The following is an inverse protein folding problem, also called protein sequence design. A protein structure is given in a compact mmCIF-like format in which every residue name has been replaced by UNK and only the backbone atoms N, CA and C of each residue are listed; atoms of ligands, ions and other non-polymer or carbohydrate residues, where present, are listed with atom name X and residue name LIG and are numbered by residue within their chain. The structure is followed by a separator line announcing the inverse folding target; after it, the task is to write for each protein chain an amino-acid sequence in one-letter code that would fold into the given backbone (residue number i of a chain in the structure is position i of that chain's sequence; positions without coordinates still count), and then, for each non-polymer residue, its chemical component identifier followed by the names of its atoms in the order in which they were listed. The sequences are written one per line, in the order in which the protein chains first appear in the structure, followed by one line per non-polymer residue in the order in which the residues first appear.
data_IF_650562455050
#
_entry.id   IF_650562455050
#
_cell.length_a   1.000
_cell.length_b   1.000
_cell.length_c   1.000
_cell.angle_alpha   90.00
_cell.angle_beta   90.00
_cell.angle_gamma   90.00
#
_symmetry.space_group_name_H-M   'P 1'
#
loop_
_entity.id
_entity.type
_entity.pdbx_description
1 polymer ?
#
# COMPACT_ATOMS: atom_id res chain seq x y z
N UNK A 1 -4.55 -22.53 -11.32
CA UNK A 1 -3.76 -21.35 -10.29
C UNK A 1 -3.72 -22.17 -9.14
N UNK A 2 -2.63 -22.54 -8.22
CA UNK A 2 -2.72 -22.57 -6.96
C UNK A 2 -3.12 -21.79 -5.92
N UNK A 3 -4.15 -21.79 -5.21
CA UNK A 3 -4.72 -20.97 -4.19
C UNK A 3 -4.06 -20.24 -3.79
N UNK A 4 -2.76 -20.33 -2.99
CA UNK A 4 -1.79 -19.70 -2.13
C UNK A 4 -1.58 -18.96 -2.99
N UNK A 5 -1.17 -18.97 -5.00
CA UNK A 5 -0.27 -17.89 -5.89
C UNK A 5 -1.43 -17.15 -5.99
N UNK A 6 -2.52 -17.37 -5.88
CA UNK A 6 -3.58 -16.33 -5.92
C UNK A 6 -3.53 -15.84 -5.19
N UNK A 7 -3.58 -15.91 -3.66
CA UNK A 7 -3.57 -15.07 -2.27
C UNK A 7 -2.50 -13.88 -3.03
N UNK A 8 -1.31 -14.39 -2.81
CA UNK A 8 -0.41 -13.28 -2.38
C UNK A 8 -0.17 -12.57 -3.80
N UNK A 9 -0.88 -12.84 -4.99
CA UNK A 9 -0.83 -12.31 -6.08
C UNK A 9 -1.95 -11.22 -5.83
N UNK A 10 -3.38 -11.34 -5.44
CA UNK A 10 -4.02 -10.30 -4.61
C UNK A 10 -3.81 -9.32 -3.82
N UNK A 11 -2.79 -10.12 -2.53
CA UNK A 11 -2.16 -9.34 -1.82
C UNK A 11 -1.10 -8.21 -2.36
N UNK A 12 -0.30 -8.50 -3.25
CA UNK A 12 0.14 -7.44 -3.80
C UNK A 12 0.04 -6.39 -4.51
N UNK A 13 -1.36 -7.04 -5.02
CA UNK A 13 -2.00 -5.80 -5.81
C UNK A 13 -2.49 -4.81 -4.53
N UNK A 14 -3.15 -5.25 -3.74
CA UNK A 14 -3.74 -5.00 -2.82
C UNK A 14 -3.06 -3.98 -2.02
N UNK A 15 -1.95 -4.30 -1.81
CA UNK A 15 -0.61 -3.66 -1.12
C UNK A 15 -0.51 -2.16 -2.08
N UNK A 16 -0.32 -2.78 -3.38
CA UNK A 16 0.42 -1.65 -4.00
C UNK A 16 -0.74 -0.58 -4.28
N UNK A 17 -2.64 -0.80 -4.35
CA UNK A 17 -2.82 0.26 -4.80
C UNK A 17 -3.46 0.84 -3.12
N UNK A 18 -3.13 0.40 -1.71
CA UNK A 18 -3.34 1.07 -0.90
C UNK A 18 -2.26 2.07 -0.40
N UNK A 19 -1.33 2.16 -0.71
CA UNK A 19 0.26 2.34 -0.91
C UNK A 19 -0.34 3.78 -1.87
N UNK A 20 -0.78 3.30 -3.14
CA UNK A 20 -0.77 4.77 -4.05
C UNK A 20 -1.99 4.87 -3.81
N UNK A 21 -3.24 4.93 -3.14
CA UNK A 21 -3.80 5.47 -2.50
C UNK A 21 -3.49 6.65 -1.44
N UNK A 22 -3.06 6.37 -0.42
CA UNK A 22 -2.32 7.03 0.41
C UNK A 22 -0.82 8.28 0.02
N UNK A 23 -0.34 8.02 -0.66
CA UNK A 23 0.40 8.71 -1.57
C UNK A 23 -0.82 9.54 -2.58
N UNK A 24 -1.75 9.31 -3.15
CA UNK A 24 -2.62 10.33 -3.66
C UNK A 24 -3.24 10.76 -3.06
N UNK A 25 -3.82 10.66 -1.87
CA UNK A 25 -4.22 11.26 -0.83
C UNK A 25 -3.52 12.80 0.08
N UNK A 26 -2.24 12.37 0.60
CA UNK A 26 -0.96 13.08 1.01
C UNK A 26 -1.03 14.02 -0.28
N UNK A 27 -0.66 13.82 -1.35
CA UNK A 27 -0.39 15.06 -2.48
C UNK A 27 -1.99 15.66 -2.83
N UNK A 28 -2.74 15.45 -3.03
CA UNK A 28 -4.11 15.68 -2.84
C UNK A 28 -4.33 16.69 -1.92
N UNK A 29 -4.31 16.30 -0.18
CA UNK A 29 -4.54 17.33 0.27
C UNK A 29 -3.45 18.41 0.05
N UNK A 30 -2.30 17.78 0.12
CA UNK A 30 -1.58 19.20 -0.23
C UNK A 30 -1.77 20.49 -1.01
N UNK A 31 -1.56 19.90 -2.64
CA UNK A 31 -2.21 20.54 -3.43
C UNK A 31 -3.70 21.10 -3.33
N UNK A 32 -4.62 20.74 -2.47
CA UNK A 32 -6.05 21.43 -2.44
C UNK A 32 -5.70 22.54 -1.17
N UNK A 33 -4.73 22.13 -0.06
CA UNK A 33 -4.87 23.29 0.40
C UNK A 33 -3.76 24.47 0.39
N UNK A 34 -3.12 24.27 -1.05
CA UNK A 34 -2.20 25.05 -1.13
C UNK A 34 -0.30 25.19 0.01
N UNK A 35 -0.55 23.56 0.44
CA UNK A 35 0.83 23.96 1.71
C UNK A 35 1.86 22.93 1.17
N UNK A 36 3.06 22.94 1.88
CA UNK A 36 4.15 21.88 1.33
C UNK A 36 4.17 20.90 2.60
N UNK A 37 5.01 19.93 2.28
CA UNK A 37 5.41 18.46 2.87
C UNK A 37 5.27 19.38 4.91
N UNK A 38 6.27 20.39 4.88
CA UNK A 38 6.14 20.79 6.76
C UNK A 38 5.33 20.83 6.64
N UNK A 39 4.33 22.07 6.27
CA UNK A 39 2.79 21.79 7.19
C UNK A 39 1.90 20.87 7.14
N UNK A 40 1.82 20.18 6.49
CA UNK A 40 1.34 19.04 6.27
C UNK A 40 1.17 18.10 8.14
N UNK A 41 2.33 18.28 8.27
CA UNK A 41 3.16 17.61 9.71
C UNK A 41 2.56 18.10 11.20
N UNK A 42 1.51 19.30 11.02
CA UNK A 42 1.43 20.14 11.91
C UNK A 42 -0.06 19.74 12.64
N UNK A 43 -0.55 18.98 12.32
CA UNK A 43 -1.67 18.14 12.53
C UNK A 43 -3.42 19.03 12.17
N UNK A 44 -3.10 20.40 11.37
CA UNK A 44 -3.73 20.88 10.78
C UNK A 44 -4.47 20.16 9.51
N UNK A 45 -4.04 18.95 9.28
CA UNK A 45 -4.36 18.68 7.76
C UNK A 45 -4.74 17.01 8.44
N UNK A 46 -4.76 16.66 9.07
CA UNK A 46 -5.10 15.44 9.69
C UNK A 46 -5.96 14.35 8.47
N UNK A 47 -4.87 13.09 8.34
CA UNK A 47 -5.54 12.63 7.43
C UNK A 47 -7.03 12.34 7.61
N UNK A 48 -7.55 11.88 8.16
CA UNK A 48 -9.09 11.47 9.30
C UNK A 48 -9.75 12.63 8.35
N UNK A 49 -9.43 13.89 8.17
CA UNK A 49 -10.67 14.87 8.22
C UNK A 49 -10.90 14.55 6.51
N UNK A 50 -9.77 13.36 5.86
CA UNK A 50 -10.47 13.33 4.37
C UNK A 50 -11.30 11.82 4.18
N UNK A 51 -11.96 11.42 5.86
CA UNK A 51 -13.01 10.88 5.67
C UNK A 51 -14.71 11.58 5.78
N UNK A 52 -15.58 11.56 4.84
CA UNK A 52 -16.78 12.15 4.72
C UNK A 52 -17.78 11.48 5.67
N UNK A 53 -18.28 12.68 5.98
CA UNK A 53 -19.15 12.47 7.87
C UNK A 53 -18.60 11.66 8.59
N UNK A 54 -17.31 11.58 8.70
CA UNK A 54 -16.09 11.63 10.15
C UNK A 54 -16.00 9.93 10.71
N UNK A 55 -15.44 9.85 11.98
CA UNK A 55 -15.24 8.48 12.08
C UNK A 55 -16.05 7.83 12.92
N UNK A 56 -16.56 7.17 12.39
CA UNK A 56 -17.67 6.17 13.31
C UNK A 56 -18.08 4.88 12.66
N UNK A 57 -18.78 3.80 13.43
CA UNK A 57 -18.68 2.56 12.76
C UNK A 57 -20.01 2.58 11.50
N UNK A 58 -21.05 3.69 11.77
CA UNK A 58 -22.05 3.33 10.84
C UNK A 58 -21.51 4.45 9.73
N UNK A 59 -20.15 4.55 9.64
CA UNK A 59 -19.78 5.17 8.73
C UNK A 59 -18.86 4.56 7.42
N UNK A 60 -19.70 4.11 6.15
CA UNK A 60 -18.91 3.30 5.30
C UNK A 60 -17.40 3.70 4.66
N UNK A 61 -17.33 4.90 4.65
CA UNK A 61 -15.85 5.48 4.11
C UNK A 61 -14.75 5.61 5.38
N UNK A 62 -14.91 5.58 7.03
CA UNK A 62 -14.34 4.78 7.67
C UNK A 62 -13.77 3.33 7.57
N UNK A 63 -14.80 2.48 7.75
CA UNK A 63 -13.96 1.44 7.42
C UNK A 63 -13.23 1.04 5.53
N UNK A 64 -13.46 1.90 4.96
CA UNK A 64 -12.37 1.82 3.75
C UNK A 64 -11.41 2.82 3.97
N UNK A 65 -11.18 3.94 5.02
CA UNK A 65 -10.46 4.29 5.27
C UNK A 65 -9.38 3.31 6.12
N UNK A 66 -10.49 2.54 7.43
CA UNK A 66 -9.27 1.55 8.07
C UNK A 66 -8.99 0.45 7.03
N UNK A 67 -9.70 0.27 6.39
CA UNK A 67 -9.09 -1.30 4.85
C UNK A 67 -7.66 -0.05 4.68
N UNK A 68 -7.88 0.39 4.07
CA UNK A 68 -6.69 1.32 3.56
C UNK A 68 -5.66 1.63 4.63
N UNK A 69 -5.45 1.96 6.05
CA UNK A 69 -4.97 2.15 6.75
C UNK A 69 -3.75 0.36 7.61
N UNK A 70 -4.99 -0.45 7.25
CA UNK A 70 -4.59 -2.13 7.76
C UNK A 70 -3.79 -2.70 6.40
N UNK A 71 -4.22 -2.31 5.04
CA UNK A 71 -2.83 -2.80 3.63
C UNK A 71 -1.68 -2.16 4.33
N UNK A 72 -1.85 -1.13 4.14
CA UNK A 72 -0.84 0.25 4.43
C UNK A 72 0.14 -0.61 5.74
N UNK A 73 -0.33 -1.11 6.60
CA UNK A 73 0.93 -0.97 7.60
C UNK A 73 0.75 -2.38 7.70
N UNK A 74 0.34 -3.46 7.06
CA UNK A 74 0.71 -4.75 6.86
C UNK A 74 1.99 -5.19 5.51
N UNK A 75 1.45 -4.18 4.88
CA UNK A 75 1.91 -4.24 3.09
C UNK A 75 3.38 -3.79 3.79
N UNK A 76 3.77 -3.37 4.55
CA UNK A 76 5.14 -2.68 5.18
C UNK A 76 5.68 -4.17 5.77
N UNK A 77 5.04 -5.34 6.72
CA UNK A 77 5.71 -6.00 7.49
C UNK A 77 5.71 -7.73 6.11
N UNK A 78 4.51 -7.48 5.21
CA UNK A 78 4.33 -8.96 4.67
C UNK A 78 5.18 -8.77 3.33
N UNK A 79 5.46 -7.43 2.85
CA UNK A 79 5.99 -7.54 1.34
C UNK A 79 7.51 -8.10 0.98
N UNK A 80 8.13 -8.39 2.22
CA UNK A 80 9.33 -9.53 2.23
C UNK A 80 8.90 -10.44 2.09
N UNK A 81 7.88 -11.01 2.98
CA UNK A 81 7.83 -13.24 2.82
C UNK A 81 6.96 -13.34 1.64
N UNK A 82 6.36 -12.30 0.84
CA UNK A 82 5.55 -12.43 -0.21
C UNK A 82 6.24 -12.54 -1.34
N UNK A 83 7.59 -11.70 -1.57
CA UNK A 83 8.58 -11.50 -2.69
C UNK A 83 9.18 -12.72 -2.05
N UNK A 84 9.96 -13.06 -1.46
CA UNK A 84 10.64 -14.39 -0.89
C UNK A 84 9.73 -15.75 -1.64
N UNK A 85 8.08 -15.72 -1.43
CA UNK A 85 7.13 -16.76 -1.66
C UNK A 85 7.33 -16.19 -3.54
N UNK A 86 7.08 -15.29 -3.55
CA UNK A 86 7.32 -15.29 -5.24
C UNK A 86 7.91 -15.84 -6.45
N UNK A 87 9.26 -15.31 -5.76
CA UNK A 87 11.17 -15.87 -6.25
C UNK A 87 10.94 -17.12 -5.96
N UNK A 88 10.57 -17.61 -4.89
CA UNK A 88 10.80 -19.38 -4.69
C UNK A 88 9.81 -20.17 -5.45
N UNK A 89 8.31 -19.71 -6.06
CA UNK A 89 7.31 -20.58 -7.01
C UNK A 89 7.92 -20.15 -8.37
N UNK A 90 8.64 -19.40 -8.48
CA UNK A 90 8.80 -18.87 -9.68
C UNK A 90 10.36 -19.22 -10.47
N UNK A 91 10.99 -20.26 -9.42
CA UNK A 91 11.92 -20.60 -9.37
C UNK A 91 11.96 -22.36 -9.80
N UNK A 92 10.81 -22.69 -8.72
CA UNK A 92 10.68 -24.29 -8.65
C UNK A 92 9.67 -24.49 -9.58
N UNK A 93 7.86 -23.99 -9.60
CA UNK A 93 7.16 -24.67 -10.47
C UNK A 93 6.87 -24.13 -11.75
N UNK A 94 7.93 -24.22 -12.32
CA UNK A 94 8.53 -23.46 -14.41
C UNK A 94 7.47 -24.01 -14.96
N UNK A 95 6.89 -25.70 -14.50
CA UNK A 95 6.16 -26.10 -15.16
C UNK A 95 4.63 -26.31 -14.79
N UNK A 96 4.43 -25.99 -13.67
CA UNK A 96 3.05 -25.68 -13.43
C UNK A 96 2.03 -24.11 -13.48
N UNK A 97 3.06 -23.63 -12.98
CA UNK A 97 2.70 -21.86 -13.66
C UNK A 97 2.69 -21.55 -14.89
N UNK A 98 1.87 -20.78 -16.10
CA UNK A 98 1.82 -20.21 -16.81
C UNK A 98 2.49 -19.13 -16.70
N UNK A 99 3.18 -19.00 -17.99
CA UNK A 99 4.61 -17.62 -18.42
C UNK A 99 3.83 -16.03 -17.54
N UNK A 100 2.43 -16.08 -17.93
CA UNK A 100 1.80 -14.56 -17.49
C UNK A 100 1.80 -14.37 -15.66
N UNK A 101 0.95 -15.82 -15.42
CA UNK A 101 1.24 -15.72 -14.13
C UNK A 101 2.61 -15.49 -13.07
N UNK A 102 3.56 -16.14 -13.42
CA UNK A 102 4.95 -16.24 -13.28
C UNK A 102 5.33 -14.37 -13.25
N UNK A 103 4.98 -14.03 -14.36
CA UNK A 103 4.89 -12.96 -14.68
C UNK A 103 4.47 -11.72 -13.76
N UNK A 104 3.36 -11.92 -13.44
CA UNK A 104 2.98 -11.06 -12.66
C UNK A 104 2.99 -11.55 -11.12
N UNK A 105 3.29 -12.51 -10.96
CA UNK A 105 3.97 -12.12 -9.47
C UNK A 105 5.35 -12.07 -9.20
N UNK A 106 6.04 -11.96 -10.22
CA UNK A 106 6.98 -11.58 -10.03
C UNK A 106 7.37 -10.06 -10.49
N UNK A 107 6.40 -9.14 -11.00
CA UNK A 107 6.45 -7.69 -11.16
C UNK A 107 5.97 -7.23 -10.08
N UNK A 108 4.51 -8.19 -9.16
CA UNK A 108 4.00 -7.84 -8.41
C UNK A 108 4.95 -7.46 -7.24
N UNK A 109 5.65 -9.27 -6.62
CA UNK A 109 6.70 -8.93 -5.45
C UNK A 109 7.94 -7.75 -6.07
N UNK A 110 7.71 -6.96 -7.17
CA UNK A 110 8.99 -6.02 -7.22
C UNK A 110 8.42 -4.62 -7.09
N UNK A 111 6.97 -4.55 -7.67
CA UNK A 111 6.29 -3.43 -7.06
C UNK A 111 6.88 -3.47 -5.83
N UNK A 112 5.46 -4.07 -5.01
CA UNK A 112 5.57 -3.94 -3.65
C UNK A 112 6.89 -4.20 -2.90
N UNK A 113 8.09 -4.34 -3.38
CA UNK A 113 9.82 -4.29 -2.92
C UNK A 113 10.09 -2.81 -2.96
N UNK A 114 9.82 -2.62 -4.03
CA UNK A 114 9.95 -0.86 -4.38
C UNK A 114 9.52 -0.21 -3.63
N UNK A 115 8.34 -0.16 -3.49
CA UNK A 115 7.16 0.86 -2.54
C UNK A 115 7.58 0.29 -1.20
N UNK A 116 7.91 -0.85 -0.95
CA UNK A 116 8.82 -0.73 0.84
C UNK A 116 9.66 0.24 0.76
N UNK A 117 10.98 -0.05 -0.10
CA UNK A 117 12.16 0.82 0.32
C UNK A 117 11.79 1.80 -0.35
N UNK A 118 10.63 3.03 -1.10
CA UNK A 118 10.33 3.64 -1.20
C UNK A 118 9.91 4.68 0.10
N UNK A 119 9.37 3.72 1.17
CA UNK A 119 9.21 4.79 2.91
C UNK A 119 10.62 4.87 3.54
N UNK A 120 11.39 4.47 2.88
CA UNK A 120 12.31 5.05 3.96
C UNK A 120 13.28 6.04 2.78
N UNK A 121 12.88 6.93 2.41
CA UNK A 121 13.09 7.91 1.80
C UNK A 121 12.47 9.06 2.09
N UNK A 122 12.98 10.19 2.46
CA UNK A 122 12.34 11.27 2.72
C UNK A 122 11.14 11.56 2.69
N UNK A 123 10.98 11.69 1.37
CA UNK A 123 9.70 12.09 1.19
C UNK A 123 8.13 11.21 1.69
N UNK A 124 9.05 9.99 1.63
CA UNK A 124 7.60 8.84 1.86
C UNK A 124 7.71 9.07 3.41
N UNK A 125 9.04 8.90 4.29
CA UNK A 125 8.74 9.02 5.56
C UNK A 125 7.77 10.00 6.09
N UNK A 126 7.89 11.51 5.35
CA UNK A 126 6.81 12.08 6.14
C UNK A 126 5.25 11.74 5.68
N UNK A 127 5.08 11.37 4.62
CA UNK A 127 3.62 10.93 3.92
C UNK A 127 3.42 10.12 4.86
N UNK A 128 4.05 9.04 5.43
CA UNK A 128 4.25 8.24 6.38
C UNK A 128 3.63 8.62 7.73
N UNK A 129 4.58 9.66 8.41
CA UNK A 129 3.88 10.21 9.70
C UNK A 129 2.42 10.81 9.40
N UNK A 130 2.14 11.71 8.47
CA UNK A 130 1.05 12.02 8.12
C UNK A 130 -0.19 11.00 8.29
N UNK A 131 -0.01 10.09 7.14
CA UNK A 131 -0.71 8.91 7.44
C UNK A 131 -1.35 8.56 8.73
N UNK A 132 -0.67 8.19 9.87
CA UNK A 132 -0.05 7.43 11.10
C UNK A 132 -0.32 8.66 11.93
N UNK A 133 -0.61 9.79 11.97
CA UNK A 133 -1.05 10.67 12.94
C UNK A 133 -2.65 10.53 13.03
#
# INVERSE_FOLDING_TARGET
MPRLVRTVLVAQLAVAVAFVVVAALYVGRMATAGVGPAEMLTGAYDPKDLVPYGLHAANPFFWLYAAVSLLYVVGAVLTLPMAVYAAAVAARDTDLLSRRVRTLLLVGAGVTTLLLIIRFTPVAADMHRWWLD
#
